data_IF_394135118569
#
_entry.id   IF_394135118569
#
_cell.length_a   1.000
_cell.length_b   1.000
_cell.length_c   1.000
_cell.angle_alpha   90.00
_cell.angle_beta   90.00
_cell.angle_gamma   90.00
#
_symmetry.space_group_name_H-M   'P 1'
#
loop_
_entity.id
_entity.type
_entity.pdbx_description
1 polymer ?
#
# COMPACT_ATOMS: atom_id res chain seq x y z
N UNK A 1 -13.52 -9.06 -36.33
CA UNK A 1 -11.94 -8.60 -35.92
C UNK A 1 -11.83 -9.80 -35.24
N UNK A 2 -10.53 -9.80 -34.94
CA UNK A 2 -9.87 -10.83 -34.40
C UNK A 2 -10.17 -10.49 -32.77
N UNK A 3 -10.86 -11.39 -32.40
CA UNK A 3 -10.54 -11.09 -30.49
C UNK A 3 -9.39 -11.15 -30.04
N UNK A 4 -9.33 -10.21 -28.57
CA UNK A 4 -7.97 -9.96 -28.42
C UNK A 4 -7.62 -10.75 -27.22
N UNK A 5 -6.83 -11.90 -27.43
CA UNK A 5 -6.56 -13.16 -26.14
C UNK A 5 -5.03 -12.75 -25.29
N UNK A 6 -5.20 -13.30 -24.01
CA UNK A 6 -3.95 -13.00 -23.13
C UNK A 6 -2.39 -13.27 -23.89
N UNK A 7 -2.55 -14.21 -25.12
CA UNK A 7 -1.39 -14.51 -25.78
C UNK A 7 -0.92 -13.46 -26.31
N UNK A 8 -1.59 -12.09 -27.02
CA UNK A 8 -1.29 -10.83 -27.48
C UNK A 8 -0.38 -10.00 -26.78
N UNK A 9 -0.26 -10.50 -25.36
CA UNK A 9 0.59 -9.84 -24.82
C UNK A 9 1.70 -10.47 -23.83
N UNK A 10 1.78 -11.80 -24.62
CA UNK A 10 3.03 -12.73 -24.02
C UNK A 10 4.68 -11.88 -24.45
N UNK A 11 4.50 -10.62 -24.52
CA UNK A 11 6.06 -9.69 -24.66
C UNK A 11 6.00 -9.30 -23.13
N UNK A 12 4.88 -9.55 -22.54
CA UNK A 12 5.11 -8.53 -21.25
C UNK A 12 6.31 -9.63 -20.09
N UNK A 13 5.92 -11.59 -20.67
CA UNK A 13 6.75 -11.70 -20.44
C UNK A 13 8.34 -11.31 -19.84
N UNK A 14 8.68 -11.03 -21.31
CA UNK A 14 10.30 -10.20 -21.80
C UNK A 14 9.78 -9.05 -21.11
N UNK A 15 9.26 -8.06 -20.99
CA UNK A 15 9.19 -6.44 -20.26
C UNK A 15 9.91 -6.27 -18.88
N UNK A 16 11.05 -5.77 -18.90
CA UNK A 16 11.55 -5.16 -17.84
C UNK A 16 10.68 -4.63 -16.63
N UNK A 17 9.91 -4.07 -17.14
CA UNK A 17 8.76 -3.03 -16.18
C UNK A 17 8.27 -3.96 -15.38
N UNK A 18 8.72 -4.22 -13.81
CA UNK A 18 7.77 -4.90 -13.49
C UNK A 18 6.58 -4.24 -12.13
N UNK A 19 6.34 -3.03 -12.28
CA UNK A 19 5.55 -2.28 -11.65
C UNK A 19 4.94 -1.29 -12.63
N UNK A 20 3.81 -1.27 -13.67
CA UNK A 20 3.41 0.14 -14.15
C UNK A 20 1.86 -0.17 -14.06
N UNK A 21 1.68 1.17 -14.58
CA UNK A 21 0.16 1.27 -14.35
C UNK A 21 -0.43 1.71 -15.72
N UNK A 22 -1.46 0.85 -16.52
CA UNK A 22 -1.82 1.36 -18.07
C UNK A 22 -3.29 1.55 -18.10
N UNK A 23 -3.35 3.12 -18.26
CA UNK A 23 -5.22 3.70 -18.24
C UNK A 23 -5.38 4.10 -19.65
N UNK A 24 -6.25 3.00 -20.03
CA UNK A 24 -6.94 3.73 -21.35
C UNK A 24 -8.26 4.91 -20.81
N UNK A 25 -7.92 6.32 -21.75
CA UNK A 25 -9.50 6.87 -21.50
C UNK A 25 -9.64 7.65 -23.15
N UNK A 26 -11.15 7.92 -22.82
CA UNK A 26 -11.79 7.81 -24.07
C UNK A 26 -12.29 9.20 -24.02
N UNK A 27 -12.09 9.83 -24.96
CA UNK A 27 -12.37 11.28 -25.53
C UNK A 27 -11.88 12.35 -24.97
N UNK A 28 -10.36 12.28 -23.99
CA UNK A 28 -10.04 13.08 -23.53
C UNK A 28 -9.03 12.91 -24.62
N UNK A 29 -8.19 14.78 -25.02
CA UNK A 29 -6.99 14.67 -25.53
C UNK A 29 -5.78 14.45 -24.68
N UNK A 30 -4.50 14.26 -25.11
CA UNK A 30 -3.23 14.24 -24.16
C UNK A 30 -3.49 15.24 -22.75
N UNK A 31 -3.87 16.25 -23.27
CA UNK A 31 -3.34 17.67 -22.37
C UNK A 31 -4.42 17.90 -21.22
N UNK A 32 -5.56 17.03 -21.84
CA UNK A 32 -6.82 17.17 -21.02
C UNK A 32 -6.62 15.79 -20.04
N UNK A 33 -6.54 14.93 -20.63
CA UNK A 33 -5.80 13.79 -19.91
C UNK A 33 -4.43 13.89 -18.83
N UNK A 34 -3.83 14.75 -18.68
CA UNK A 34 -2.61 15.28 -18.04
C UNK A 34 -3.50 16.07 -17.09
N UNK A 35 -3.80 16.70 -17.25
CA UNK A 35 -4.43 17.86 -16.14
C UNK A 35 -5.40 17.25 -15.33
N UNK A 36 -5.61 16.10 -15.20
CA UNK A 36 -7.11 14.91 -15.04
C UNK A 36 -6.62 14.25 -13.99
N UNK A 37 -5.58 14.17 -14.21
CA UNK A 37 -4.64 13.12 -13.24
C UNK A 37 -3.68 14.19 -12.81
N UNK A 38 -3.98 15.55 -12.41
CA UNK A 38 -3.17 16.12 -11.58
C UNK A 38 -1.89 17.03 -12.29
N UNK A 39 -1.84 17.18 -13.53
CA UNK A 39 -0.20 17.67 -13.63
C UNK A 39 -0.80 18.97 -14.23
N UNK A 40 0.01 19.74 -13.56
CA UNK A 40 0.11 21.41 -14.02
C UNK A 40 0.32 21.88 -15.11
N UNK A 41 -0.25 22.95 -16.14
CA UNK A 41 -0.03 23.02 -17.20
C UNK A 41 1.38 23.47 -18.10
N UNK A 42 2.12 24.09 -17.10
CA UNK A 42 3.45 24.55 -16.74
C UNK A 42 4.46 23.25 -16.70
N UNK A 43 3.53 21.88 -16.39
CA UNK A 43 4.43 21.32 -16.28
C UNK A 43 4.59 20.02 -17.34
N UNK A 44 3.64 20.35 -18.55
CA UNK A 44 3.27 19.56 -19.34
C UNK A 44 4.25 19.81 -20.95
N UNK A 45 4.68 19.46 -20.69
CA UNK A 45 6.14 18.93 -22.01
C UNK A 45 6.42 17.26 -22.51
N UNK A 46 7.12 17.44 -23.61
CA UNK A 46 7.51 16.26 -24.09
C UNK A 46 8.76 15.63 -23.67
N UNK A 47 7.93 14.58 -22.63
CA UNK A 47 9.62 13.64 -21.88
C UNK A 47 10.25 12.63 -22.45
N UNK A 48 11.29 12.64 -22.85
CA UNK A 48 12.12 11.34 -23.17
C UNK A 48 12.69 10.38 -22.26
N UNK A 49 12.88 9.13 -22.86
CA UNK A 49 13.51 7.95 -21.57
C UNK A 49 14.25 8.50 -20.37
N UNK A 50 15.25 9.68 -21.06
CA UNK A 50 16.42 10.00 -20.30
C UNK A 50 15.84 10.38 -18.63
N UNK A 51 14.68 11.40 -19.12
CA UNK A 51 14.12 12.20 -18.16
C UNK A 51 13.61 11.56 -17.44
N UNK A 52 12.35 10.24 -18.04
CA UNK A 52 11.73 9.26 -17.33
C UNK A 52 12.78 8.26 -15.91
N UNK A 53 13.87 7.96 -16.29
CA UNK A 53 14.71 7.41 -16.43
C UNK A 53 15.37 7.90 -14.64
N UNK A 54 15.40 9.35 -15.24
CA UNK A 54 16.11 10.58 -13.92
C UNK A 54 15.18 10.52 -12.52
N UNK A 55 13.55 10.73 -13.53
CA UNK A 55 12.62 10.47 -12.32
C UNK A 55 12.38 9.63 -11.62
N UNK A 56 12.51 8.52 -12.42
CA UNK A 56 12.31 6.80 -11.43
C UNK A 56 13.40 6.93 -10.50
N UNK A 57 14.85 7.34 -10.55
CA UNK A 57 15.88 7.35 -9.47
C UNK A 57 15.24 8.17 -8.38
N UNK A 58 15.63 9.63 -8.56
CA UNK A 58 14.81 10.87 -8.06
C UNK A 58 14.07 10.05 -6.98
N UNK A 59 12.62 9.66 -7.53
CA UNK A 59 11.31 9.12 -6.59
C UNK A 59 12.07 7.58 -6.01
N UNK A 60 12.99 7.37 -6.39
CA UNK A 60 13.30 5.40 -5.87
C UNK A 60 12.12 4.93 -6.08
N UNK A 61 12.04 5.20 -7.42
CA UNK A 61 10.96 4.02 -7.83
C UNK A 61 9.34 3.98 -7.50
N UNK A 62 8.85 5.42 -6.60
CA UNK A 62 7.82 5.98 -6.39
C UNK A 62 7.35 6.53 -7.59
N UNK A 63 7.68 6.58 -8.72
CA UNK A 63 7.53 7.86 -10.22
C UNK A 63 6.39 8.24 -9.61
N UNK A 64 6.07 9.92 -9.86
CA UNK A 64 4.72 10.35 -9.80
C UNK A 64 4.27 11.10 -11.42
N UNK A 65 5.34 10.49 -12.33
CA UNK A 65 5.27 10.90 -13.91
C UNK A 65 4.16 10.07 -14.48
N UNK A 66 3.59 11.15 -15.40
CA UNK A 66 2.60 10.46 -16.20
C UNK A 66 2.39 10.62 -17.70
N UNK A 67 2.72 9.35 -18.36
CA UNK A 67 2.95 9.96 -20.00
C UNK A 67 1.82 9.59 -21.17
N UNK A 68 1.54 10.43 -22.03
CA UNK A 68 0.38 10.06 -22.41
C UNK A 68 0.78 9.84 -24.01
N UNK A 69 -0.17 8.93 -24.93
CA UNK A 69 -0.11 9.15 -26.25
C UNK A 69 -1.37 8.54 -26.98
N UNK A 70 -1.93 9.22 -27.65
CA UNK A 70 -2.72 8.65 -29.00
C UNK A 70 -2.88 7.83 -29.51
N UNK A 71 -4.23 6.76 -28.96
CA UNK A 71 -4.14 5.70 -29.96
C UNK A 71 -6.00 5.76 -30.56
N UNK A 72 -6.67 6.26 -31.38
CA UNK A 72 -7.45 6.74 -32.35
C UNK A 72 -8.79 7.70 -31.24
N UNK A 73 -9.55 6.62 -30.82
CA UNK A 73 -10.83 7.79 -30.05
C UNK A 73 -9.84 7.44 -28.48
N UNK A 74 -8.84 6.69 -28.11
CA UNK A 74 -8.44 7.02 -26.80
C UNK A 74 -7.31 7.60 -26.41
N UNK A 75 -7.09 8.07 -25.70
CA UNK A 75 -5.76 8.82 -25.18
C UNK A 75 -5.33 7.31 -23.87
N UNK A 76 -4.09 6.91 -24.00
CA UNK A 76 -3.39 6.08 -23.42
C UNK A 76 -2.53 6.54 -22.16
N UNK A 77 -3.20 6.97 -21.15
CA UNK A 77 -1.77 7.33 -20.44
C UNK A 77 -1.28 5.63 -19.42
N UNK A 78 0.07 6.12 -19.02
CA UNK A 78 1.32 5.25 -18.95
C UNK A 78 2.22 5.82 -17.34
N UNK A 79 2.36 5.40 -16.40
CA UNK A 79 3.18 5.50 -15.43
C UNK A 79 3.82 4.16 -14.94
N UNK A 80 5.50 5.02 -15.01
CA UNK A 80 6.38 4.04 -14.46
C UNK A 80 6.17 3.60 -13.11
N UNK A 81 5.91 2.71 -12.61
CA UNK A 81 5.89 2.25 -11.25
C UNK A 81 4.76 3.13 -10.40
N UNK A 82 4.12 3.98 -11.09
CA UNK A 82 2.91 4.41 -10.23
C UNK A 82 1.73 4.13 -10.60
N UNK A 83 0.30 4.46 -9.51
CA UNK A 83 -0.75 3.78 -9.43
C UNK A 83 -1.96 4.79 -9.50
N UNK A 84 -1.48 5.92 -9.97
CA UNK A 84 -2.47 7.37 -9.72
C UNK A 84 -3.94 6.55 -10.59
N UNK A 85 -3.74 6.18 -12.00
CA UNK A 85 -4.68 5.80 -12.87
C UNK A 85 -5.64 4.75 -12.00
N UNK A 86 -5.25 3.98 -11.25
CA UNK A 86 -5.99 3.33 -11.01
C UNK A 86 -7.06 3.64 -9.46
N UNK A 87 -6.41 5.28 -8.91
CA UNK A 87 -7.36 5.61 -7.84
C UNK A 87 -8.77 5.85 -8.35
N UNK A 88 -10.00 5.69 -7.58
CA UNK A 88 -11.02 5.28 -7.73
C UNK A 88 -11.35 6.91 -7.95
N UNK A 89 -10.71 8.23 -7.21
CA UNK A 89 -11.33 9.80 -7.32
C UNK A 89 -10.49 9.77 -8.68
N UNK A 90 -8.81 9.32 -9.16
CA UNK A 90 -9.05 10.30 -10.95
C UNK A 90 -9.70 9.19 -11.79
N UNK A 91 -9.86 7.72 -11.42
CA UNK A 91 -10.76 7.40 -12.49
C UNK A 91 -11.84 8.29 -12.98
N UNK A 92 -12.70 8.67 -11.26
CA UNK A 92 -13.69 9.33 -11.42
C UNK A 92 -13.82 10.55 -12.25
N UNK A 93 -12.95 11.95 -11.93
CA UNK A 93 -12.20 12.68 -12.40
C UNK A 93 -12.36 12.80 -13.98
N UNK A 94 -11.32 11.29 -14.39
CA UNK A 94 -11.25 11.59 -16.02
C UNK A 94 -12.34 11.27 -16.57
N UNK A 95 -13.73 10.15 -16.30
CA UNK A 95 -14.91 9.83 -16.52
C UNK A 95 -15.85 10.56 -16.23
N UNK A 96 -15.96 12.38 -15.93
CA UNK A 96 -16.58 13.05 -14.83
C UNK A 96 -17.99 13.77 -16.34
N UNK A 97 -17.31 14.24 -17.53
CA UNK A 97 -17.91 14.48 -18.66
C UNK A 97 -18.64 13.64 -19.15
N UNK A 98 -18.98 12.51 -19.14
CA UNK A 98 -19.79 11.60 -19.85
C UNK A 98 -18.16 10.60 -20.52
N UNK A 99 -17.58 10.61 -20.09
CA UNK A 99 -16.03 9.33 -20.31
C UNK A 99 -16.13 8.14 -20.26
N UNK A 100 -15.21 7.41 -20.56
CA UNK A 100 -15.05 6.03 -20.42
C UNK A 100 -13.11 6.29 -19.71
N UNK A 101 -13.27 5.23 -19.17
CA UNK A 101 -11.75 4.61 -18.58
C UNK A 101 -11.51 3.14 -18.19
N UNK A 102 -10.47 2.77 -18.61
CA UNK A 102 -9.83 1.11 -17.93
C UNK A 102 -8.86 1.39 -17.77
N UNK A 103 -8.42 1.26 -16.61
CA UNK A 103 -7.42 0.73 -16.44
C UNK A 103 -6.45 -0.47 -15.63
N UNK A 104 -5.16 -0.55 -15.90
CA UNK A 104 -4.29 -2.05 -15.78
C UNK A 104 -3.25 -1.85 -14.76
N UNK A 105 -3.32 -2.17 -13.23
CA UNK A 105 -1.68 -1.71 -13.00
C UNK A 105 -0.83 -3.25 -12.70
N UNK A 106 -0.27 -3.51 -12.79
CA UNK A 106 1.04 -4.73 -12.36
C UNK A 106 1.45 -4.12 -11.46
N UNK A 107 2.00 -4.77 -10.59
CA UNK A 107 2.71 -5.04 -9.52
C UNK A 107 3.78 -6.10 -8.46
N UNK A 108 4.73 -6.02 -9.14
CA UNK A 108 4.73 -7.64 -8.91
C UNK A 108 5.14 -7.94 -7.13
N UNK A 109 5.04 -6.94 -6.64
CA UNK A 109 5.83 -6.62 -5.01
C UNK A 109 5.16 -6.13 -4.04
N UNK A 110 3.41 -6.02 -4.83
CA UNK A 110 2.76 -6.12 -3.91
C UNK A 110 1.34 -7.17 -3.62
N UNK A 111 0.41 -6.49 -2.65
CA UNK A 111 -0.63 -7.97 -2.41
C UNK A 111 -1.37 -7.70 -3.50
N UNK A 112 -1.50 -6.99 -4.60
CA UNK A 112 -2.46 -7.38 -5.40
C UNK A 112 -2.04 -6.13 -6.86
N UNK A 113 -2.65 -7.10 -8.39
CA UNK A 113 -2.45 -6.16 -9.42
C UNK A 113 -3.96 -5.63 -9.12
N UNK A 114 -4.47 -4.30 -10.39
CA UNK A 114 -5.39 -4.13 -9.94
C UNK A 114 -6.10 -3.36 -11.63
N UNK A 115 -7.32 -4.02 -11.66
CA UNK A 115 -8.42 -3.89 -13.05
C UNK A 115 -9.50 -2.82 -12.57
N UNK A 116 -9.63 -1.70 -12.92
CA UNK A 116 -10.66 -0.85 -13.11
C UNK A 116 -11.38 -0.29 -14.32
N UNK A 117 -12.60 -0.46 -14.29
CA UNK A 117 -13.27 0.56 -15.47
C UNK A 117 -14.10 1.46 -15.12
N UNK A 118 -14.01 2.20 -15.20
CA UNK A 118 -15.08 3.45 -14.80
C UNK A 118 -15.46 4.49 -15.94
N UNK A 119 -16.96 4.82 -16.01
CA UNK A 119 -17.69 5.68 -17.11
C UNK A 119 -18.59 6.56 -16.17
N UNK A 120 -18.69 7.27 -17.01
CA UNK A 120 -19.83 8.46 -16.18
C UNK A 120 -19.35 9.22 -14.93
N UNK A 121 -17.95 8.76 -14.27
CA UNK A 121 -17.81 9.54 -13.24
C UNK A 121 -17.61 8.38 -11.80
N UNK A 122 -17.85 7.36 -12.17
CA UNK A 122 -17.94 6.26 -11.39
C UNK A 122 -17.94 4.69 -11.73
N UNK A 123 -17.08 4.24 -10.72
CA UNK A 123 -16.71 2.78 -11.05
C UNK A 123 -17.17 1.92 -11.14
N UNK A 124 -17.72 1.54 -12.51
CA UNK A 124 -18.42 -0.01 -13.05
C UNK A 124 -18.05 -0.65 -12.44
N UNK A 125 -16.53 -1.98 -12.93
CA UNK A 125 -16.56 -2.82 -12.59
C UNK A 125 -14.93 -2.68 -12.29
N UNK A 126 -14.26 -3.70 -11.16
CA UNK A 126 -13.21 -3.41 -10.64
C UNK A 126 -12.56 -4.96 -9.52
N UNK A 127 -11.35 -4.88 -9.63
CA UNK A 127 -11.54 -6.64 -9.12
C UNK A 127 -9.94 -6.50 -9.03
N UNK A 128 -9.25 -7.26 -8.53
CA UNK A 128 -7.78 -7.66 -8.69
C UNK A 128 -7.52 -8.83 -9.73
N UNK A 129 -7.02 -8.90 -10.50
CA UNK A 129 -6.49 -10.02 -11.30
C UNK A 129 -6.61 -11.60 -10.80
N UNK A 130 -5.62 -11.23 -9.89
CA UNK A 130 -5.70 -12.43 -9.26
C UNK A 130 -6.79 -13.15 -8.26
N UNK A 131 -7.34 -12.56 -8.32
CA UNK A 131 -8.92 -13.20 -7.20
C UNK A 131 -9.82 -12.88 -7.86
N UNK A 132 -10.27 -12.37 -9.44
CA UNK A 132 -10.96 -12.21 -10.10
C UNK A 132 -12.65 -12.42 -9.50
N UNK A 133 -12.76 -13.21 -8.62
CA UNK A 133 -14.06 -13.52 -7.85
C UNK A 133 -14.63 -12.23 -6.99
N UNK A 134 -13.26 -11.61 -6.19
CA UNK A 134 -13.52 -10.00 -5.74
C UNK A 134 -13.34 -8.98 -6.35
N UNK A 135 -14.78 -9.12 -6.81
CA UNK A 135 -15.18 -8.15 -7.70
C UNK A 135 -16.11 -6.61 -6.96
N UNK A 136 -16.02 -5.89 -7.38
CA UNK A 136 -16.95 -4.33 -7.09
C UNK A 136 -17.09 -3.45 -7.87
N UNK A 137 -17.64 -2.36 -7.68
CA UNK A 137 -18.47 -1.26 -8.26
C UNK A 137 -20.18 -1.87 -8.73
N UNK A 138 -20.49 -0.43 -9.63
CA UNK A 138 -22.06 -0.24 -9.69
C UNK A 138 -22.36 -1.35 -10.63
N UNK A 139 -21.59 -2.18 -11.26
CA UNK A 139 -21.54 -3.38 -12.31
C UNK A 139 -21.03 -4.70 -12.34
N UNK A 140 -20.73 -5.42 -11.25
CA UNK A 140 -19.66 -5.71 -10.90
C UNK A 140 -19.41 -6.64 -11.61
N UNK A 141 -20.57 -7.50 -12.29
CA UNK A 141 -20.82 -8.56 -13.53
C UNK A 141 -20.93 -7.98 -14.50
N UNK A 142 -20.86 -7.44 -15.26
CA UNK A 142 -20.82 -7.02 -16.23
C UNK A 142 -19.91 -7.27 -17.55
N UNK A 143 -18.52 -7.31 -16.96
CA UNK A 143 -17.65 -7.96 -17.70
C UNK A 143 -17.32 -9.84 -17.52
N UNK A 144 -18.36 -10.05 -17.11
CA UNK A 144 -18.10 -11.65 -16.46
C UNK A 144 -18.02 -12.39 -17.55
N UNK A 145 -18.55 -12.38 -19.01
CA UNK A 145 -18.33 -13.08 -19.75
C UNK A 145 -16.85 -12.95 -20.86
N UNK A 146 -16.53 -11.99 -21.09
CA UNK A 146 -15.02 -11.68 -21.33
C UNK A 146 -14.26 -11.96 -20.43
N UNK A 147 -14.10 -11.96 -18.59
CA UNK A 147 -13.32 -12.35 -18.07
C UNK A 147 -13.34 -14.26 -17.91
N UNK A 148 -14.45 -15.03 -18.37
CA UNK A 148 -14.21 -16.21 -18.03
C UNK A 148 -13.69 -16.40 -19.65
N UNK A 149 -14.03 -16.07 -20.51
CA UNK A 149 -12.92 -15.83 -22.35
C UNK A 149 -11.31 -15.96 -22.37
N UNK A 150 -11.37 -15.09 -21.16
CA UNK A 150 -9.58 -14.79 -20.87
C UNK A 150 -9.34 -15.20 -19.76
N UNK A 151 -10.17 -16.37 -19.14
CA UNK A 151 -9.23 -17.05 -17.69
C UNK A 151 -9.19 -16.43 -16.92
N UNK A 152 -10.05 -14.99 -16.39
CA UNK A 152 -10.30 -14.31 -15.30
C UNK A 152 -11.83 -15.06 -14.70
N UNK A 153 -11.20 -16.79 -13.94
CA UNK A 153 -13.00 -16.69 -13.48
C UNK A 153 -13.34 -16.47 -12.71
N UNK A 154 -15.04 -15.58 -12.92
CA UNK A 154 -15.12 -15.03 -11.50
C UNK A 154 -16.26 -15.79 -11.03
N UNK A 155 -16.74 -16.93 -10.91
CA UNK A 155 -17.25 -17.71 -9.81
C UNK A 155 -16.37 -19.33 -10.35
N UNK A 156 -15.54 -19.51 -9.36
CA UNK A 156 -14.61 -20.32 -9.37
C UNK A 156 -15.36 -21.33 -8.47
N UNK A 157 -15.15 -22.96 -9.04
CA UNK A 157 -15.77 -24.14 -8.62
C UNK A 157 -15.12 -24.17 -7.12
N UNK A 158 -13.91 -23.58 -6.42
CA UNK A 158 -13.36 -23.39 -5.85
C UNK A 158 -13.24 -22.63 -4.47
N UNK A 159 -13.53 -22.40 -3.27
CA UNK A 159 -13.74 -21.04 -2.57
C UNK A 159 -12.60 -19.97 -3.07
N UNK A 160 -11.46 -20.13 -3.11
CA UNK A 160 -10.39 -19.18 -3.24
C UNK A 160 -9.17 -20.07 -4.42
N UNK A 161 -9.73 -19.32 -5.23
CA UNK A 161 -8.21 -19.23 -6.72
C UNK A 161 -7.58 -18.24 -7.08
N UNK A 162 -6.61 -18.24 -6.58
CA UNK A 162 -5.24 -17.71 -6.84
C UNK A 162 -4.39 -17.32 -8.41
N UNK A 163 -4.63 -16.82 -9.48
CA UNK A 163 -4.18 -16.72 -10.07
C UNK A 163 -2.96 -16.14 -10.41
N UNK A 164 -2.26 -16.96 -10.45
CA UNK A 164 -0.58 -16.55 -11.19
C UNK A 164 -0.59 -15.71 -12.67
N UNK A 165 0.22 -14.55 -13.24
CA UNK A 165 -0.13 -14.72 -14.64
C UNK A 165 -1.30 -14.14 -14.90
N UNK A 166 -1.91 -13.53 -14.16
CA UNK A 166 -3.54 -12.93 -14.51
C UNK A 166 -3.16 -11.57 -15.48
N UNK A 167 -1.95 -11.10 -15.59
CA UNK A 167 -1.77 -9.74 -15.95
C UNK A 167 -1.84 -9.51 -17.40
N UNK A 168 -1.54 -10.18 -18.50
CA UNK A 168 -2.23 -10.49 -19.83
C UNK A 168 -3.50 -10.94 -19.92
N UNK A 169 -4.40 -11.69 -18.85
CA UNK A 169 -5.30 -11.06 -19.02
C UNK A 169 -6.64 -10.09 -18.99
N UNK A 170 -5.89 -9.33 -17.94
CA UNK A 170 -6.22 -8.00 -17.40
C UNK A 170 -6.20 -6.68 -18.53
N UNK A 171 -5.27 -7.06 -19.45
CA UNK A 171 -4.66 -6.03 -20.40
C UNK A 171 -5.50 -6.67 -21.37
N UNK A 172 -5.81 -7.75 -22.03
CA UNK A 172 -6.63 -8.13 -22.94
C UNK A 172 -8.45 -7.84 -22.86
N UNK A 173 -8.48 -7.74 -21.56
CA UNK A 173 -10.28 -7.04 -21.38
C UNK A 173 -9.61 -5.77 -21.31
N UNK A 174 -8.99 -4.93 -21.28
CA UNK A 174 -8.81 -3.99 -21.07
C UNK A 174 -8.64 -3.41 -22.34
N UNK A 175 -8.25 -4.14 -23.48
CA UNK A 175 -8.10 -4.31 -25.25
C UNK A 175 -9.98 -4.29 -25.57
N UNK A 176 -10.47 -5.57 -25.15
CA UNK A 176 -11.95 -5.61 -25.56
C UNK A 176 -12.92 -3.88 -24.85
N UNK A 177 -12.33 -3.68 -24.29
CA UNK A 177 -13.06 -2.38 -23.86
C UNK A 177 -12.88 -1.11 -24.73
N UNK A 178 -11.47 -1.07 -24.46
CA UNK A 178 -10.93 0.10 -25.34
C UNK A 178 -11.16 0.01 -27.37
N UNK A 179 -10.54 -1.14 -27.32
CA UNK A 179 -10.40 -1.36 -29.03
C UNK A 179 -8.91 -1.36 -29.14
N UNK A 180 -8.07 -0.87 -27.96
CA UNK A 180 -6.60 -0.64 -28.22
C UNK A 180 -6.26 -1.78 -27.73
N UNK A 181 -4.91 -2.60 -28.84
CA UNK A 181 -3.83 -3.07 -27.74
C UNK A 181 -2.85 -2.81 -28.00
N UNK A 182 -2.73 -2.38 -26.31
CA UNK A 182 -1.39 -1.81 -25.84
C UNK A 182 -0.15 -2.80 -26.12
N UNK A 183 0.94 -2.23 -26.22
CA UNK A 183 2.22 -2.54 -26.53
C UNK A 183 3.20 -1.54 -26.45
N UNK A 184 4.50 -2.11 -25.75
CA UNK A 184 5.56 -0.98 -25.45
C UNK A 184 6.09 -0.12 -26.35
N UNK A 185 5.86 -0.50 -27.77
CA UNK A 185 6.03 0.48 -29.01
C UNK A 185 5.41 1.73 -29.42
N UNK A 186 4.13 1.51 -28.25
CA UNK A 186 3.00 2.96 -28.03
C UNK A 186 4.31 3.85 -27.50
N UNK A 187 5.02 3.07 -26.30
CA UNK A 187 5.77 4.09 -25.41
C UNK A 187 7.40 4.65 -26.32
N UNK A 188 7.44 4.24 -27.88
CA UNK A 188 8.79 4.47 -28.34
C UNK A 188 8.68 6.35 -28.53
N UNK A 189 9.82 7.16 -27.88
CA UNK A 189 10.18 8.12 -28.34
C UNK A 189 9.86 9.35 -26.98
N UNK A 190 9.67 10.49 -27.20
CA UNK A 190 9.15 11.47 -26.70
C UNK A 190 7.81 11.52 -26.89
N UNK A 191 7.57 11.21 -25.30
CA UNK A 191 5.54 11.31 -24.98
C UNK A 191 5.39 12.51 -24.53
N UNK A 192 3.81 13.09 -24.65
CA UNK A 192 3.68 13.97 -23.79
C UNK A 192 3.60 13.60 -22.58
N UNK A 193 3.79 14.30 -21.63
CA UNK A 193 4.03 14.12 -19.83
C UNK A 193 4.09 15.28 -19.07
N UNK A 194 4.26 14.69 -17.90
CA UNK A 194 4.80 15.24 -17.10
C UNK A 194 3.91 14.58 -14.98
N UNK A 195 4.89 15.59 -13.83
CA UNK A 195 4.55 15.27 -12.92
C UNK A 195 3.79 15.99 -12.29
N UNK A 196 2.81 14.66 -11.54
CA UNK A 196 1.47 14.60 -10.93
C UNK A 196 1.67 15.20 -9.55
N UNK A 197 1.41 16.87 -9.58
CA UNK A 197 1.76 17.82 -8.40
C UNK A 197 0.91 18.04 -7.49
N UNK A 198 -0.76 17.95 -8.47
CA UNK A 198 -1.98 18.38 -7.87
C UNK A 198 -3.57 16.87 -7.86
N UNK A 199 -2.92 15.51 -7.80
CA UNK A 199 -3.76 15.03 -7.43
C UNK A 199 -5.12 14.75 -6.98
N UNK A 200 -6.12 14.59 -7.42
CA UNK A 200 -7.17 13.95 -6.69
C UNK A 200 -7.30 14.05 -5.62
N UNK A 201 -7.89 14.41 -4.37
CA UNK A 201 -7.67 14.06 -3.00
C UNK A 201 -8.62 12.84 -2.59
N UNK A 202 -7.87 12.15 -2.15
CA UNK A 202 -8.60 10.99 -1.46
C UNK A 202 -9.95 11.35 -1.22
N UNK A 203 -10.95 10.12 -1.14
CA UNK A 203 -12.25 10.52 -0.32
C UNK A 203 -11.71 10.06 0.62
N UNK A 204 -13.04 10.79 1.44
CA UNK A 204 -12.58 10.85 2.95
C UNK A 204 -13.40 9.51 3.55
N UNK A 205 -12.45 8.40 4.14
CA UNK A 205 -12.73 7.22 4.59
C UNK A 205 -14.14 7.57 5.29
N UNK A 206 -15.14 6.60 3.92
CA UNK A 206 -16.44 6.76 4.73
C UNK A 206 -16.29 5.03 6.27
N UNK A 207 -17.35 5.95 6.44
CA UNK A 207 -17.45 4.56 7.89
C UNK A 207 -16.17 4.23 9.15
N UNK A 208 -16.53 3.39 9.30
CA UNK A 208 -15.82 3.18 10.85
C UNK A 208 -14.04 2.67 10.47
N UNK A 209 -13.00 3.37 10.73
CA UNK A 209 -11.83 2.82 9.82
C UNK A 209 -11.00 1.40 10.26
N UNK A 210 -11.80 1.18 11.57
CA UNK A 210 -11.57 0.17 12.07
C UNK A 210 -12.41 -0.72 11.90
N UNK A 211 -13.62 -0.45 10.83
CA UNK A 211 -14.21 -1.86 10.53
C UNK A 211 -13.49 -3.16 9.57
N UNK A 212 -11.97 -2.58 8.94
CA UNK A 212 -11.45 -3.64 8.12
C UNK A 212 -10.22 -4.25 8.73
N UNK A 213 -10.13 -3.53 10.20
CA UNK A 213 -8.63 -3.78 11.03
C UNK A 213 -8.71 -5.12 10.61
N UNK A 214 -6.95 -5.89 10.95
CA UNK A 214 -6.84 -6.78 10.85
C UNK A 214 -7.44 -7.92 12.03
N UNK A 215 -7.18 -7.38 13.47
CA UNK A 215 -7.69 -7.53 14.98
C UNK A 215 -8.69 -8.02 14.66
N UNK A 216 -10.23 -7.56 13.92
CA UNK A 216 -11.75 -7.71 13.91
C UNK A 216 -11.69 -9.16 12.95
N UNK A 217 -10.69 -9.33 11.77
CA UNK A 217 -10.79 -10.14 11.36
C UNK A 217 -10.28 -11.37 11.87
N UNK A 218 -8.80 -11.33 12.60
CA UNK A 218 -8.38 -12.49 13.21
C UNK A 218 -9.37 -12.92 14.52
N UNK A 219 -9.47 -11.92 15.66
CA UNK A 219 -10.12 -12.10 16.60
C UNK A 219 -11.33 -10.78 16.90
N UNK A 220 -12.73 -10.92 16.39
CA UNK A 220 -13.72 -10.57 16.34
C UNK A 220 -13.90 -10.44 17.83
N UNK A 221 -14.45 -11.21 18.68
CA UNK A 221 -14.55 -10.86 20.10
C UNK A 221 -13.96 -9.93 20.94
N UNK A 222 -12.09 -9.95 21.13
CA UNK A 222 -11.80 -9.23 21.35
C UNK A 222 -11.69 -7.41 20.73
N UNK A 223 -11.93 -7.18 19.47
CA UNK A 223 -12.46 -6.48 19.00
C UNK A 223 -13.92 -5.73 19.15
N UNK A 224 -14.77 -6.54 19.44
CA UNK A 224 -16.26 -6.23 19.53
C UNK A 224 -16.12 -5.42 21.51
N UNK A 225 -14.91 -6.54 22.37
CA UNK A 225 -14.93 -5.74 23.82
C UNK A 225 -14.30 -4.41 23.38
N UNK A 226 -13.42 -4.39 22.64
CA UNK A 226 -12.39 -2.87 22.89
C UNK A 226 -13.83 -1.95 22.66
N UNK A 227 -14.63 -2.00 21.33
CA UNK A 227 -15.22 -1.60 21.14
C UNK A 227 -16.55 -0.53 22.15
N UNK A 228 -16.80 -1.75 22.71
CA UNK A 228 -18.07 -1.03 23.70
C UNK A 228 -17.22 -0.67 25.06
N UNK A 229 -16.07 -0.70 25.13
CA UNK A 229 -15.22 0.01 26.17
C UNK A 229 -14.85 1.59 26.32
N UNK A 230 -15.20 1.93 27.37
CA UNK A 230 -14.95 3.10 27.62
C UNK A 230 -13.35 3.72 27.10
N UNK A 231 -13.18 4.80 26.55
CA UNK A 231 -11.79 5.70 25.82
C UNK A 231 -10.50 5.18 27.30
N UNK A 232 -10.78 5.03 28.46
CA UNK A 232 -10.51 5.55 29.60
C UNK A 232 -10.00 3.70 29.67
N UNK A 233 -10.69 2.97 29.62
CA UNK A 233 -10.47 1.65 29.55
C UNK A 233 -9.65 0.81 28.65
N UNK A 234 -9.79 1.52 27.03
CA UNK A 234 -9.03 1.24 26.16
C UNK A 234 -7.85 1.54 26.29
N UNK A 235 -7.62 2.68 26.75
CA UNK A 235 -6.21 3.52 26.75
C UNK A 235 -5.44 2.25 28.12
N UNK A 236 -6.19 2.25 29.22
CA UNK A 236 -5.34 1.55 30.53
C UNK A 236 -5.39 -0.72 29.72
N UNK A 237 -6.34 -0.51 29.05
CA UNK A 237 -5.69 -1.99 28.20
C UNK A 237 -4.64 -2.09 27.33
N UNK A 238 -4.48 -1.05 26.05
CA UNK A 238 -3.42 -0.38 25.63
C UNK A 238 -2.44 -0.46 26.21
N UNK A 239 -2.23 0.56 26.84
CA UNK A 239 -1.17 0.18 28.21
C UNK A 239 -0.18 -0.42 29.08
N UNK A 240 -1.09 -1.54 29.15
CA UNK A 240 -1.27 -2.68 29.85
C UNK A 240 -0.74 -3.79 28.94
N UNK A 241 -1.06 -3.64 28.12
CA UNK A 241 -0.18 -4.85 26.72
C UNK A 241 0.72 -4.12 26.42
N UNK A 242 1.20 -2.92 26.16
CA UNK A 242 2.41 -2.40 25.63
C UNK A 242 3.32 -2.76 26.85
N UNK A 243 3.12 -2.74 28.13
CA UNK A 243 3.94 -2.84 29.04
C UNK A 243 4.21 -4.58 29.26
N UNK A 244 3.54 -4.89 28.90
CA UNK A 244 3.54 -6.90 28.88
C UNK A 244 4.57 -7.36 27.75
N UNK A 245 4.52 -6.42 26.91
CA UNK A 245 5.23 -6.57 25.67
C UNK A 245 6.52 -6.23 25.79
N UNK A 246 6.97 -5.35 26.53
CA UNK A 246 8.42 -4.95 27.31
C UNK A 246 8.62 -5.87 28.19
N UNK A 247 8.07 -6.52 28.65
CA UNK A 247 8.61 -7.24 29.91
C UNK A 247 8.89 -8.82 29.14
N UNK A 248 7.88 -9.20 27.87
CA UNK A 248 8.46 -10.19 27.56
C UNK A 248 9.68 -10.13 26.22
N UNK A 249 9.37 -8.78 25.95
CA UNK A 249 11.00 -8.35 25.03
C UNK A 249 12.38 -8.43 26.30
N UNK A 250 12.33 -8.35 27.28
CA UNK A 250 13.16 -7.73 28.26
C UNK A 250 13.60 -6.47 28.35
N UNK A 251 12.66 -5.69 27.81
CA UNK A 251 12.71 -4.06 27.50
C UNK A 251 12.49 -3.29 28.59
N UNK A 252 11.69 -3.88 29.30
CA UNK A 252 10.64 -2.50 30.26
C UNK A 252 11.84 -2.35 31.10
N UNK A 253 13.03 -2.10 31.38
CA UNK A 253 14.30 -1.18 32.04
C UNK A 253 14.39 0.12 30.92
N UNK A 254 14.19 0.09 30.01
CA UNK A 254 15.00 0.57 28.78
C UNK A 254 14.09 2.30 28.71
N UNK A 255 15.07 2.98 29.17
CA UNK A 255 14.76 4.32 29.55
C UNK A 255 13.82 5.25 28.80
N UNK A 256 13.63 4.78 27.40
CA UNK A 256 13.17 5.38 26.69
C UNK A 256 11.89 4.89 26.37
N UNK A 257 11.22 3.66 26.42
CA UNK A 257 10.37 3.11 26.93
C UNK A 257 9.62 3.27 27.86
N UNK A 258 10.58 3.02 28.76
CA UNK A 258 10.17 3.09 30.09
C UNK A 258 9.48 4.82 30.58
N UNK A 259 9.57 5.93 30.01
CA UNK A 259 9.63 6.81 29.82
C UNK A 259 8.33 7.36 29.14
N UNK A 260 8.34 6.77 27.73
CA UNK A 260 6.84 7.01 26.42
C UNK A 260 6.15 6.04 27.52
N UNK A 261 6.18 4.76 27.94
CA UNK A 261 4.88 4.28 29.00
C UNK A 261 4.26 4.84 30.45
N UNK A 262 5.42 5.44 30.82
CA UNK A 262 4.75 6.26 31.65
C UNK A 262 3.89 7.44 31.47
N UNK A 263 4.59 8.27 30.53
CA UNK A 263 3.95 9.03 29.20
C UNK A 263 2.11 8.82 29.28
N UNK A 264 2.31 7.55 28.43
CA UNK A 264 1.10 7.10 27.96
C UNK A 264 0.10 6.74 29.32
N UNK A 265 0.62 6.01 30.43
CA UNK A 265 0.11 6.18 31.69
C UNK A 265 -0.83 7.39 32.61
N UNK A 266 -0.07 8.34 32.24
CA UNK A 266 -0.42 9.68 32.79
C UNK A 266 -1.41 10.23 31.32
N UNK A 267 -1.71 9.79 30.45
CA UNK A 267 -2.73 9.85 29.42
C UNK A 267 -2.23 11.22 28.78
N UNK A 268 -0.66 10.86 28.37
CA UNK A 268 -0.28 11.81 27.86
C UNK A 268 0.11 11.52 26.17
N UNK A 269 -1.34 11.65 25.75
CA UNK A 269 -1.25 11.32 24.03
C UNK A 269 -0.47 12.13 23.44
N UNK A 270 0.30 12.21 23.05
CA UNK A 270 0.49 13.14 21.57
C UNK A 270 1.48 12.38 20.41
N UNK A 271 1.04 12.29 19.33
CA UNK A 271 1.53 11.54 18.21
C UNK A 271 3.27 11.38 18.27
N UNK A 272 3.93 10.09 18.68
CA UNK A 272 5.52 10.26 18.41
C UNK A 272 6.07 10.82 17.48
N UNK A 273 6.45 12.44 17.51
CA UNK A 273 7.02 12.72 16.25
C UNK A 273 9.07 12.35 16.25
N UNK A 274 8.47 12.58 14.98
CA UNK A 274 9.80 11.89 13.95
C UNK A 274 11.20 11.89 14.94
N UNK A 275 11.55 12.85 15.19
CA UNK A 275 12.43 13.13 15.89
C UNK A 275 12.75 13.05 17.38
N UNK A 276 11.86 12.23 17.96
CA UNK A 276 11.34 11.86 19.43
C UNK A 276 12.43 10.60 19.97
N UNK A 277 13.05 10.71 20.76
CA UNK A 277 13.99 9.47 21.15
C UNK A 277 12.93 7.77 21.02
N UNK A 278 11.98 7.89 20.90
CA UNK A 278 10.96 6.73 20.67
C UNK A 278 10.86 6.02 19.29
N UNK A 279 10.92 7.53 18.37
CA UNK A 279 10.83 6.52 16.87
C UNK A 279 12.28 6.30 16.73
N UNK A 280 13.27 6.96 17.36
CA UNK A 280 14.63 6.72 17.30
C UNK A 280 15.38 5.61 17.44
N UNK A 281 14.77 5.04 18.55
CA UNK A 281 14.76 3.79 19.31
C UNK A 281 14.34 2.75 18.41
N UNK A 282 12.84 2.72 17.79
CA UNK A 282 12.43 1.91 17.16
C UNK A 282 13.44 2.09 15.66
N UNK A 283 13.24 2.81 15.32
CA UNK A 283 14.30 2.91 14.05
C UNK A 283 15.72 2.08 13.97
N UNK A 284 16.20 2.14 15.17
CA UNK A 284 17.35 1.21 15.72
C UNK A 284 16.65 -0.37 15.79
N UNK A 285 15.79 -0.18 15.76
CA UNK A 285 15.55 -2.17 16.20
C UNK A 285 15.39 -2.23 14.14
N UNK A 286 14.23 -2.04 13.72
CA UNK A 286 14.46 -1.60 12.58
C UNK A 286 15.71 -2.15 11.57
N UNK A 287 16.77 -1.18 11.64
CA UNK A 287 17.93 -1.24 11.39
C UNK A 287 18.71 -2.70 11.36
N UNK A 288 18.65 -3.08 12.71
CA UNK A 288 18.80 -4.27 12.95
C UNK A 288 18.28 -5.62 12.52
N UNK A 289 17.01 -5.64 12.31
CA UNK A 289 16.42 -6.60 11.78
C UNK A 289 16.24 -6.05 9.90
N UNK A 290 16.92 -5.57 9.48
CA UNK A 290 16.86 -5.28 7.93
C UNK A 290 18.18 -5.35 7.98
N UNK A 291 19.16 -5.12 8.38
CA UNK A 291 20.95 -4.96 8.08
C UNK A 291 21.31 -3.45 7.41
N UNK A 292 20.00 -2.51 7.73
CA UNK A 292 20.52 -1.14 6.89
C UNK A 292 20.59 -0.83 8.40
N UNK A 293 22.00 0.89 7.75
CA UNK A 293 21.99 1.68 8.67
C UNK A 293 20.68 2.83 8.35
N UNK A 294 21.17 3.03 9.32
CA UNK A 294 19.71 4.29 9.18
C UNK A 294 21.08 5.48 10.18
N UNK A 295 20.31 7.36 9.09
CA UNK A 295 21.39 8.02 9.76
C UNK A 295 20.33 8.53 11.50
N UNK A 296 21.42 8.98 12.20
CA UNK A 296 20.60 8.89 13.59
C UNK A 296 20.48 10.61 13.85
N UNK A 297 21.14 11.50 12.46
CA UNK A 297 20.24 12.91 12.78
C UNK A 297 19.02 13.20 11.93
N UNK A 298 18.48 12.34 10.67
CA UNK A 298 17.68 12.79 10.26
C UNK A 298 16.48 11.38 9.88
N UNK A 299 16.92 10.41 10.37
CA UNK A 299 15.92 9.30 10.80
C UNK A 299 15.68 8.51 9.17
N UNK A 300 16.45 8.80 8.22
CA UNK A 300 16.20 8.30 7.01
C UNK A 300 17.41 7.00 6.72
N UNK A 301 17.14 6.06 6.20
CA UNK A 301 17.68 4.88 6.00
C UNK A 301 19.17 5.40 5.50
N UNK A 302 20.95 5.04 5.84
CA UNK A 302 21.70 5.09 4.75
C UNK A 302 20.98 5.30 3.76
N UNK A 303 21.84 4.92 2.82
CA UNK A 303 22.08 4.72 0.74
C UNK A 303 23.90 4.33 1.21
N UNK A 304 23.88 3.30 -0.13
CA UNK A 304 24.56 2.64 -0.09
C UNK A 304 26.14 3.31 -0.23
N UNK A 305 27.32 3.04 -0.14
CA UNK A 305 28.40 3.56 -0.74
C UNK A 305 28.48 4.42 -2.36
N UNK A 306 28.04 3.88 -3.05
CA UNK A 306 27.08 4.44 -4.36
C UNK A 306 26.46 5.69 -4.23
N UNK A 307 26.06 6.39 -2.79
CA UNK A 307 25.23 7.50 -2.77
C UNK A 307 25.81 8.78 -3.12
N UNK A 308 25.42 9.09 -4.49
CA UNK A 308 26.17 10.54 -5.18
C UNK A 308 26.24 11.74 -3.90
N UNK A 309 27.80 12.43 -3.66
CA UNK A 309 27.72 12.99 -2.89
C UNK A 309 26.73 15.21 -2.93
N UNK A 310 25.70 14.72 -4.34
CA UNK A 310 24.98 15.45 -4.18
C UNK A 310 23.67 15.69 -3.99
N UNK A 311 22.97 15.28 -3.34
CA UNK A 311 21.92 14.75 -2.66
C UNK A 311 21.38 15.86 -1.21
N UNK A 312 19.52 16.32 -1.76
CA UNK A 312 19.32 17.27 -0.95
C UNK A 312 18.36 16.05 0.16
N UNK A 313 18.37 16.55 1.45
CA UNK A 313 17.99 16.32 2.64
C UNK A 313 16.57 16.55 2.85
N UNK A 314 15.52 16.77 1.72
CA UNK A 314 14.09 17.18 1.75
C UNK A 314 13.26 15.67 1.52
N UNK A 315 13.76 14.76 0.77
CA UNK A 315 12.68 13.83 0.14
C UNK A 315 12.45 12.57 1.07
N UNK A 316 11.21 12.43 1.71
CA UNK A 316 11.07 11.35 3.11
C UNK A 316 10.29 10.73 1.80
N UNK A 317 11.19 9.60 2.49
CA UNK A 317 11.06 8.07 2.24
C UNK A 317 9.93 7.55 2.77
N UNK A 318 8.71 6.95 2.04
CA UNK A 318 7.81 5.82 2.97
C UNK A 318 7.72 4.45 2.30
N UNK A 319 9.47 3.87 2.20
CA UNK A 319 9.63 2.53 1.45
C UNK A 319 9.37 1.33 2.80
N UNK A 320 8.47 0.72 2.75
CA UNK A 320 7.78 -0.12 3.18
C UNK A 320 6.47 -0.99 2.15
N UNK A 321 6.96 -2.32 2.02
CA UNK A 321 5.73 -3.18 2.18
C UNK A 321 5.93 -4.02 3.37
N UNK A 322 4.95 -4.13 4.18
CA UNK A 322 4.56 -4.95 5.15
C UNK A 322 4.79 -5.97 4.64
N UNK A 323 5.82 -6.94 4.64
CA UNK A 323 5.28 -8.57 4.63
C UNK A 323 4.06 -9.31 5.25
N UNK A 324 3.80 -9.43 4.79
CA UNK A 324 1.95 -10.07 5.34
C UNK A 324 1.92 -11.42 6.32
N UNK A 325 2.99 -11.96 5.78
CA UNK A 325 3.66 -13.40 6.91
C UNK A 325 4.14 -12.88 8.21
N UNK A 326 4.64 -11.69 8.46
CA UNK A 326 5.39 -11.92 9.47
C UNK A 326 5.48 -10.20 9.82
N UNK A 327 4.51 -9.46 8.87
CA UNK A 327 3.86 -7.83 9.81
C UNK A 327 5.66 -7.24 9.90
N UNK A 328 6.52 -7.55 8.95
CA UNK A 328 8.07 -6.80 9.05
C UNK A 328 7.92 -5.84 7.94
N UNK A 329 8.79 -4.89 7.72
CA UNK A 329 9.83 -3.53 6.91
C UNK A 329 10.41 -4.88 6.02
N UNK A 330 10.14 -4.63 4.79
CA UNK A 330 10.97 -5.67 3.69
C UNK A 330 11.44 -4.30 2.75
N UNK A 331 12.78 -3.90 2.60
CA UNK A 331 12.97 -3.52 1.23
C UNK A 331 13.19 -4.16 -0.34
N UNK A 332 12.88 -4.60 -0.88
CA UNK A 332 13.15 -4.90 -1.96
C UNK A 332 14.10 -5.12 -2.56
N UNK A 333 14.68 -3.92 -2.93
CA UNK A 333 15.95 -3.39 -3.63
C UNK A 333 16.91 -3.45 -3.36
N UNK A 334 17.20 -4.00 -2.19
CA UNK A 334 19.08 -3.31 -1.30
C UNK A 334 19.68 -4.77 -1.33
N UNK A 335 20.76 -4.59 -2.31
CA UNK A 335 22.47 -5.58 -1.68
C UNK A 335 23.16 -4.53 -1.15
N UNK A 336 22.47 -4.66 0.45
CA UNK A 336 23.68 -4.19 1.45
C UNK A 336 24.20 -5.53 1.88
N UNK A 337 25.74 -5.45 2.57
CA UNK A 337 26.63 -6.46 3.02
C UNK A 337 26.13 -7.41 3.77
N UNK A 338 25.22 -7.28 4.88
CA UNK A 338 24.93 -7.81 5.56
C UNK A 338 23.02 -8.46 5.69
N UNK A 339 22.92 -9.15 5.25
CA UNK A 339 21.62 -9.72 5.28
C UNK A 339 21.54 -10.35 6.75
N UNK A 340 20.76 -9.60 7.58
CA UNK A 340 20.44 -10.57 9.01
C UNK A 340 20.21 -12.31 9.06
N UNK A 341 20.63 -13.04 8.91
CA UNK A 341 20.02 -14.40 9.10
C UNK A 341 18.52 -14.07 10.45
N UNK A 342 17.59 -15.51 10.05
CA UNK A 342 16.25 -15.71 10.99
C UNK A 342 16.69 -15.27 12.39
N UNK A 343 18.03 -16.35 12.47
CA UNK A 343 18.03 -16.11 13.89
C UNK A 343 18.49 -14.74 14.40
N UNK A 344 19.07 -13.67 13.94
CA UNK A 344 19.86 -12.54 14.30
C UNK A 344 18.14 -11.76 14.15
N UNK A 345 17.49 -12.02 13.15
CA UNK A 345 15.97 -11.43 13.24
C UNK A 345 15.14 -11.71 14.18
N UNK A 346 15.07 -12.74 14.80
CA UNK A 346 14.18 -13.22 16.05
C UNK A 346 15.02 -13.11 17.20
N UNK A 347 15.88 -12.55 17.71
CA UNK A 347 16.43 -11.78 18.53
C UNK A 347 16.09 -10.17 18.77
N UNK A 348 15.89 -9.49 17.45
CA UNK A 348 15.42 -8.36 17.44
C UNK A 348 13.94 -7.48 17.58
N UNK A 349 13.13 -9.05 16.86
CA UNK A 349 11.60 -8.98 16.84
C UNK A 349 10.99 -8.31 17.75
N UNK A 350 11.11 -9.19 19.38
CA UNK A 350 10.48 -8.93 20.20
C UNK A 350 10.35 -7.52 21.04
N UNK A 351 11.86 -6.76 20.50
CA UNK A 351 12.29 -5.53 21.40
C UNK A 351 11.29 -4.03 20.21
N UNK A 352 11.63 -4.83 18.77
CA UNK A 352 10.63 -3.92 17.73
C UNK A 352 9.45 -3.59 18.06
N UNK A 353 9.36 -5.31 17.88
CA UNK A 353 7.69 -4.85 18.15
C UNK A 353 7.17 -4.38 20.30
N UNK A 354 7.76 -4.57 20.71
CA UNK A 354 7.73 -3.80 22.16
C UNK A 354 7.57 -2.25 22.03
N UNK A 355 8.57 -1.75 21.52
CA UNK A 355 8.70 -0.27 20.58
C UNK A 355 7.58 0.12 20.00
N UNK A 356 7.37 -0.54 19.39
CA UNK A 356 5.67 0.05 18.45
C UNK A 356 4.65 -0.06 19.31
N UNK A 357 4.45 -1.05 20.17
CA UNK A 357 3.44 -1.56 21.14
C UNK A 357 3.21 -0.13 21.68
N UNK A 358 4.27 0.47 22.07
CA UNK A 358 4.62 1.65 23.30
C UNK A 358 3.75 2.70 22.48
N UNK A 359 4.07 2.82 21.35
CA UNK A 359 3.77 3.90 20.22
C UNK A 359 2.52 3.64 19.72
N UNK A 360 1.92 2.58 19.59
CA UNK A 360 0.79 2.84 19.11
C UNK A 360 -0.14 2.94 20.95
N UNK A 361 0.44 2.79 21.84
CA UNK A 361 -0.43 2.88 23.02
C UNK A 361 -0.42 5.10 23.60
N UNK A 362 0.75 5.45 22.80
CA UNK A 362 0.69 6.89 22.70
C UNK A 362 -0.25 7.47 21.99
N UNK A 363 -0.96 6.79 21.20
CA UNK A 363 -2.03 7.36 20.15
C UNK A 363 -2.73 8.44 20.76
N UNK A 364 -3.43 9.20 19.80
CA UNK A 364 -4.49 10.04 20.70
C UNK A 364 -6.28 9.75 20.68
N UNK A 365 -5.99 9.04 19.73
CA UNK A 365 -7.26 7.68 19.62
C UNK A 365 -7.02 6.56 20.24
N UNK A 366 -8.22 6.38 21.64
CA UNK A 366 -7.96 5.15 22.15
C UNK A 366 -8.31 4.05 21.88
N UNK A 367 -8.98 4.23 20.59
CA UNK A 367 -9.61 2.83 20.44
C UNK A 367 -8.68 2.42 18.97
N UNK A 368 -8.22 3.38 18.61
CA UNK A 368 -7.19 2.84 17.67
C UNK A 368 -6.00 2.27 18.35
N UNK A 369 -5.23 3.14 19.38
CA UNK A 369 -4.43 2.67 20.61
C UNK A 369 -4.73 1.04 20.63
N UNK A 370 -5.59 0.94 21.35
CA UNK A 370 -6.27 -0.41 21.79
C UNK A 370 -6.04 -1.82 20.71
N UNK A 371 -6.34 -1.16 19.33
CA UNK A 371 -6.87 -2.34 18.55
C UNK A 371 -4.88 -2.56 17.97
N UNK A 372 -4.28 -1.54 17.65
CA UNK A 372 -2.85 -1.44 17.31
C UNK A 372 -1.99 -2.45 18.19
N UNK A 373 -1.81 -2.00 19.47
CA UNK A 373 -1.65 -2.89 21.03
C UNK A 373 -1.92 -4.34 21.07
N UNK A 374 -3.04 -4.74 20.68
CA UNK A 374 -3.45 -5.99 20.76
C UNK A 374 -3.43 -6.71 19.68
N UNK A 375 -3.67 -6.33 18.07
CA UNK A 375 -3.59 -6.91 17.22
C UNK A 375 -2.18 -8.21 17.67
N UNK A 376 -0.93 -8.19 17.43
CA UNK A 376 0.15 -9.11 17.62
C UNK A 376 -0.67 -10.22 18.67
N UNK A 377 -1.29 -10.02 19.48
CA UNK A 377 -1.83 -11.37 19.92
C UNK A 377 -2.32 -12.37 19.45
N UNK A 378 -3.01 -11.73 18.25
CA UNK A 378 -4.35 -13.09 17.79
C UNK A 378 -3.56 -13.07 16.32
N UNK A 379 -2.03 -12.53 15.96
CA UNK A 379 -1.55 -12.71 14.85
C UNK A 379 -0.66 -14.11 15.22
N UNK A 380 -1.07 -15.36 14.52
CA UNK A 380 -0.43 -16.42 14.42
C UNK A 380 1.66 -16.38 14.25
N UNK A 381 1.89 -15.47 13.44
CA UNK A 381 3.22 -14.67 12.98
C UNK A 381 4.29 -14.44 13.59
N UNK A 382 3.62 -13.79 14.89
CA UNK A 382 4.30 -12.73 16.24
C UNK A 382 4.67 -13.73 17.11
N UNK A 383 6.16 -12.94 17.20
CA UNK A 383 6.22 -13.50 18.79
C UNK A 383 5.88 -13.65 19.76
N UNK A 384 4.74 -12.65 19.71
CA UNK A 384 3.89 -12.18 20.99
C UNK A 384 2.72 -12.60 21.09
N UNK A 385 1.88 -13.21 20.08
CA UNK A 385 0.86 -14.29 19.77
C UNK A 385 0.72 -14.65 21.17
N UNK A 386 -0.67 -14.60 21.37
CA UNK A 386 -1.08 -15.43 22.62
C UNK A 386 -2.57 -15.25 22.54
N UNK A 387 -3.15 -16.20 22.31
CA UNK A 387 -4.42 -16.12 22.38
C UNK A 387 -5.29 -16.35 23.45
N UNK A 388 -5.01 -16.91 24.49
CA UNK A 388 -5.38 -17.38 25.63
C UNK A 388 -5.67 -15.88 26.44
N UNK A 389 -4.65 -15.28 26.66
CA UNK A 389 -4.22 -14.00 27.02
C UNK A 389 -5.00 -12.80 26.63
N UNK A 390 -5.25 -13.14 25.09
CA UNK A 390 -6.49 -11.68 24.36
C UNK A 390 -7.50 -12.08 24.61
N UNK A 391 -7.90 -13.60 25.41
CA UNK A 391 -9.27 -14.11 25.79
C UNK A 391 -9.54 -13.70 27.29
N UNK A 392 -8.44 -13.43 27.94
CA UNK A 392 -8.57 -12.76 29.28
C UNK A 392 -8.66 -11.22 29.09
N UNK A 393 -8.20 -10.88 28.10
CA UNK A 393 -8.04 -8.79 27.88
C UNK A 393 -9.88 -9.22 27.34
N UNK A 394 -10.06 -9.80 26.55
CA UNK A 394 -11.45 -9.54 26.16
C UNK A 394 -12.64 -9.35 27.49
N UNK A 395 -12.46 -10.53 28.05
CA UNK A 395 -13.40 -10.72 28.92
C UNK A 395 -12.96 -9.22 30.43
N UNK A 396 -12.09 -8.76 30.55
CA UNK A 396 -11.43 -7.99 31.36
C UNK A 396 -12.62 -6.66 30.64
N UNK A 397 -11.88 -6.19 29.70
CA UNK A 397 -12.85 -5.33 28.90
C UNK A 397 -14.10 -5.53 29.05
N UNK A 398 -14.99 -6.57 29.15
CA UNK A 398 -16.34 -6.78 28.91
C UNK A 398 -16.58 -6.46 30.35
N UNK A 399 -16.49 -7.11 31.21
CA UNK A 399 -16.86 -7.03 32.74
C UNK A 399 -16.25 -5.62 32.91
N UNK A 400 -15.65 -5.08 32.77
CA UNK A 400 -15.80 -3.28 33.15
C UNK A 400 -16.52 -2.25 32.23
N UNK A 401 -16.78 -2.50 31.34
CA UNK A 401 -18.24 -2.03 30.32
C UNK A 401 -19.39 -2.34 31.06
N UNK A 402 -19.94 -3.33 31.70
CA UNK A 402 -21.33 -3.52 32.21
C UNK A 402 -21.21 -2.59 33.51
#
# INVERSE_FOLDING_TARGET
MRKIMPADYAWEDDWAEEIYTVTFVRGLDERETLRRFGVADDNIHPVDDEEVMERIEETDGCCDMVLVTRAGDWTIAFEYSGWEGTRPETLRELTRDGGEAVSVMRHNYAASHDFEHAADGRIRTAFRPQTPQERWGSHPDALNEDMRELGLEPEPDEEYQYLSGSVPAALALASRISGVLFTPALLDGPLLGGVITDAVPDDPREGDPLARHALRAFNRELAEAIDNASPDLQRRAAVAEARRQCELAGVADHPVLAAALASAERGETRPVGHDSPLAELIRGYESELTGHPIDGATGEWMAGPSADPHRSPNVRRSIFSIDTATGMPACPSCRWHHRPDEAEREAVRPRWQAGRSVRHALSPDARRAAYNTHFPLVHGGQIMADPDHATAVAATLRAASA
#
